data_IF_197848551428
#
_entry.id   IF_197848551428
#
_cell.length_a   1.000
_cell.length_b   1.000
_cell.length_c   1.000
_cell.angle_alpha   90.00
_cell.angle_beta   90.00
_cell.angle_gamma   90.00
#
_symmetry.space_group_name_H-M   'P 1'
#
loop_
_entity.id
_entity.type
_entity.pdbx_description
1 polymer ?
#
# COMPACT_ATOMS: atom_id res chain seq x y z
N UNK A 1 5.17 20.96 18.11
CA UNK A 1 4.15 19.64 17.91
C UNK A 1 4.54 18.96 16.49
N UNK A 2 4.60 18.00 16.83
CA UNK A 2 4.42 16.61 15.85
C UNK A 2 3.21 16.67 15.23
N UNK A 3 3.14 16.93 14.13
CA UNK A 3 1.75 16.99 13.37
C UNK A 3 1.63 15.66 13.63
N UNK A 4 0.68 14.97 14.07
CA UNK A 4 0.19 13.77 14.09
C UNK A 4 -0.79 13.52 13.39
N UNK A 5 -0.25 12.82 12.08
CA UNK A 5 -1.06 12.18 11.11
C UNK A 5 -1.73 11.93 11.47
N UNK A 6 -3.39 11.56 10.87
CA UNK A 6 -4.59 10.79 11.44
C UNK A 6 -3.99 9.64 10.99
N UNK A 7 -4.16 8.30 11.60
CA UNK A 7 -3.80 7.11 11.20
C UNK A 7 -4.29 6.72 9.44
N UNK A 8 -3.69 7.41 8.26
CA UNK A 8 -4.26 7.52 7.06
C UNK A 8 -3.75 6.11 6.48
N UNK A 9 -4.89 5.60 5.82
CA UNK A 9 -4.94 4.46 4.89
C UNK A 9 -5.10 4.63 3.57
N UNK A 10 -4.12 4.34 2.88
CA UNK A 10 -5.03 3.77 1.15
C UNK A 10 -5.03 2.79 0.90
N UNK A 11 -6.38 1.50 -0.01
CA UNK A 11 -6.60 0.87 -0.12
C UNK A 11 -5.98 0.48 -1.44
N UNK A 12 -5.33 -0.33 -1.76
CA UNK A 12 -4.77 -0.36 -3.28
C UNK A 12 -5.95 -1.21 -4.34
N UNK A 13 -7.04 -0.91 -5.32
CA UNK A 13 -7.58 -1.72 -6.34
C UNK A 13 -7.18 -1.68 -7.20
N UNK A 14 -6.09 -1.64 -7.65
CA UNK A 14 -5.66 -1.97 -8.97
C UNK A 14 -6.07 -3.91 -9.73
N UNK A 15 -6.30 -4.01 -10.76
CA UNK A 15 -5.96 -5.18 -11.49
C UNK A 15 -4.81 -5.91 -11.70
N UNK A 16 -4.08 -5.50 -11.43
CA UNK A 16 -2.61 -5.79 -12.04
C UNK A 16 -1.53 -5.12 -10.93
N UNK A 17 -0.24 -5.65 -10.67
CA UNK A 17 0.89 -5.64 -9.70
C UNK A 17 1.43 -4.29 -9.91
N UNK A 18 1.87 -3.97 -11.24
CA UNK A 18 2.07 -2.65 -11.57
C UNK A 18 1.37 -0.85 -11.09
N UNK A 19 0.46 -1.48 -11.41
CA UNK A 19 -0.38 -0.17 -10.68
C UNK A 19 -0.44 0.24 -9.34
N UNK A 20 -0.55 -1.19 -8.89
CA UNK A 20 -1.07 -1.09 -7.30
C UNK A 20 0.20 -0.58 -7.13
N UNK A 21 1.69 -1.00 -7.60
CA UNK A 21 3.27 -0.27 -6.33
C UNK A 21 3.12 0.99 -6.95
N UNK A 22 3.08 1.74 -8.28
CA UNK A 22 2.98 2.81 -8.42
C UNK A 22 2.63 3.98 -8.01
N UNK A 23 0.39 3.26 -7.63
CA UNK A 23 -0.28 4.14 -6.76
C UNK A 23 0.44 4.21 -5.30
N UNK A 24 0.77 2.93 -4.73
CA UNK A 24 1.90 2.72 -3.05
C UNK A 24 3.08 3.76 -3.29
N UNK A 25 3.77 4.12 -4.13
CA UNK A 25 4.84 4.97 -4.42
C UNK A 25 4.60 6.11 -4.51
N UNK A 26 3.57 6.57 -5.24
CA UNK A 26 3.11 7.49 -4.84
C UNK A 26 2.77 8.49 -3.66
N UNK A 27 1.72 7.75 -3.17
CA UNK A 27 1.26 8.37 -2.10
C UNK A 27 2.08 7.80 -0.42
N UNK A 28 2.64 6.68 -0.38
CA UNK A 28 3.25 5.18 0.83
C UNK A 28 3.56 7.01 1.89
N UNK A 29 4.37 7.84 1.13
CA UNK A 29 4.99 8.67 2.58
C UNK A 29 4.01 9.34 3.35
N UNK A 30 2.88 9.86 2.79
CA UNK A 30 2.19 10.47 3.32
C UNK A 30 0.61 9.98 3.87
N UNK A 31 1.16 8.66 3.97
CA UNK A 31 -0.19 7.37 4.93
C UNK A 31 0.26 6.71 5.42
N UNK A 32 0.28 5.68 6.55
CA UNK A 32 0.73 5.42 8.17
C UNK A 32 0.33 3.96 7.44
N UNK A 33 -0.98 3.56 7.17
CA UNK A 33 -1.22 2.06 6.63
C UNK A 33 -1.58 1.70 5.15
N UNK A 34 -0.91 1.46 4.68
CA UNK A 34 -1.03 0.83 2.84
C UNK A 34 -2.07 -0.64 2.90
N UNK A 35 -3.00 -0.91 2.65
CA UNK A 35 -3.97 -2.16 2.64
C UNK A 35 -3.79 -3.03 0.37
N UNK A 36 -3.30 -4.03 0.85
CA UNK A 36 -3.74 -4.78 -0.38
C UNK A 36 -4.76 -4.81 -0.55
N UNK A 37 -5.63 -4.42 -1.20
CA UNK A 37 -7.29 -3.76 -1.93
C UNK A 37 -7.70 -5.25 -2.61
N UNK A 38 -8.73 -6.00 -1.85
CA UNK A 38 -9.48 -7.21 -2.17
C UNK A 38 -9.31 -7.61 -3.71
N UNK A 39 -9.35 -6.23 -4.56
CA UNK A 39 -9.22 -6.26 -6.40
C UNK A 39 -7.85 -6.86 -6.18
N UNK A 40 -6.79 -6.36 -5.84
CA UNK A 40 -5.64 -7.13 -6.24
C UNK A 40 -5.17 -7.98 -5.90
N UNK A 41 -5.68 -8.49 -4.50
CA UNK A 41 -5.68 -9.77 -3.67
C UNK A 41 -6.16 -11.07 -4.69
N UNK A 42 -7.34 -10.57 -5.13
CA UNK A 42 -7.84 -11.34 -5.89
C UNK A 42 -7.00 -11.97 -7.58
N UNK A 43 -6.16 -10.51 -7.87
CA UNK A 43 -5.70 -10.87 -9.39
C UNK A 43 -4.38 -11.41 -9.39
N UNK A 44 -3.34 -10.82 -7.90
CA UNK A 44 -2.01 -10.77 -8.27
C UNK A 44 -1.51 -11.95 -6.98
N UNK A 45 -2.88 -11.89 -6.25
CA UNK A 45 -2.50 -12.85 -4.90
C UNK A 45 -1.50 -12.32 -3.75
N UNK A 46 -1.04 -12.85 -3.06
CA UNK A 46 -0.01 -12.41 -1.92
C UNK A 46 1.47 -12.05 -1.98
N UNK A 47 1.60 -11.89 -3.64
CA UNK A 47 2.67 -10.94 -4.39
C UNK A 47 3.29 -9.72 -3.71
N UNK A 48 1.78 -9.29 -3.91
CA UNK A 48 1.51 -7.61 -3.32
C UNK A 48 1.62 -7.12 -2.38
N UNK A 49 1.75 -8.20 -1.17
CA UNK A 49 1.74 -7.28 -0.20
C UNK A 49 3.08 -7.77 0.36
N UNK A 50 3.83 -8.98 -0.46
CA UNK A 50 5.33 -9.03 0.05
C UNK A 50 5.90 -7.62 -0.85
N UNK A 51 5.88 -7.34 -2.12
CA UNK A 51 6.26 -6.26 -2.48
C UNK A 51 6.02 -4.77 -1.97
N UNK A 52 5.17 -4.49 -0.90
CA UNK A 52 4.95 -3.96 -0.30
C UNK A 52 5.62 -3.34 1.01
N UNK A 53 5.36 -4.86 1.51
CA UNK A 53 6.71 -4.71 3.19
C UNK A 53 7.76 -4.48 2.45
N UNK A 54 8.22 -5.24 1.86
CA UNK A 54 9.79 -4.91 0.62
C UNK A 54 9.82 -3.07 0.68
N UNK A 55 8.91 -2.75 -0.39
CA UNK A 55 9.04 -1.18 0.12
C UNK A 55 8.75 -0.43 0.66
N UNK A 56 7.90 -0.59 1.75
CA UNK A 56 7.38 0.07 3.37
C UNK A 56 7.76 -0.75 4.45
N UNK A 57 9.14 -0.90 4.85
CA UNK A 57 9.36 -1.56 6.28
C UNK A 57 9.14 -0.91 7.43
N UNK A 58 8.36 0.32 7.63
CA UNK A 58 8.28 1.02 8.40
C UNK A 58 6.88 1.53 8.01
N UNK A 59 6.30 0.80 7.48
CA UNK A 59 4.47 1.08 7.36
C UNK A 59 3.81 -0.31 7.58
N UNK A 60 2.48 -0.34 8.14
CA UNK A 60 1.62 -1.24 8.23
C UNK A 60 1.02 -1.36 6.83
N UNK A 61 0.90 -2.91 6.62
CA UNK A 61 0.78 -3.35 5.21
C UNK A 61 -0.60 -4.36 5.49
#
# INVERSE_FOLDING_TARGET
MTKRIPNLQVALDHSDLQGAIKAAVSVGQEVDIIEAGTVCLLQVGSELAEVLRSLFPDKII
#
